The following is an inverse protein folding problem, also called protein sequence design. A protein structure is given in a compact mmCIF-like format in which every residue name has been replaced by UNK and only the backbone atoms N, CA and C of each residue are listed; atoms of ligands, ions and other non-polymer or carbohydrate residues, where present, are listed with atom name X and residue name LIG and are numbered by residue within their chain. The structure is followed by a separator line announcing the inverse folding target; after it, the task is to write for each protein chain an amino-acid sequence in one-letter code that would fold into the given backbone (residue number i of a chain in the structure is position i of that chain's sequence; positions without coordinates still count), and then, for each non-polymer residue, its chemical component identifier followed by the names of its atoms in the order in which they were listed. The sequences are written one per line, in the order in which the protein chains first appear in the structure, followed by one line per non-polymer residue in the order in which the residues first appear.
data_IF_744002642790
#
_entry.id   IF_744002642790
#
_cell.length_a   1.000
_cell.length_b   1.000
_cell.length_c   1.000
_cell.angle_alpha   90.00
_cell.angle_beta   90.00
_cell.angle_gamma   90.00
#
_symmetry.space_group_name_H-M   'P 1'
#
loop_
_entity.id
_entity.type
_entity.pdbx_description
1 polymer ?
#
# COMPACT_ATOMS: atom_id res chain seq x y z
N UNK A 1 -49.13 44.59 28.74
CA UNK A 1 -47.54 44.09 29.17
C UNK A 1 -46.91 43.03 28.82
N UNK A 2 -46.30 42.99 27.68
CA UNK A 2 -45.82 41.96 26.81
C UNK A 2 -44.28 41.75 27.39
N UNK A 3 -44.59 40.46 27.95
CA UNK A 3 -43.32 39.19 27.79
C UNK A 3 -43.20 37.92 28.03
N UNK A 4 -42.93 36.81 27.59
CA UNK A 4 -41.87 36.90 26.99
C UNK A 4 -41.59 35.49 26.86
N UNK A 5 -41.93 34.22 25.86
CA UNK A 5 -41.97 33.11 25.41
C UNK A 5 -39.93 32.94 25.40
N UNK A 6 -40.18 32.31 26.51
CA UNK A 6 -38.45 31.64 25.92
C UNK A 6 -38.30 30.44 25.09
N UNK A 7 -37.48 30.63 24.01
CA UNK A 7 -37.44 29.19 23.42
C UNK A 7 -36.14 28.46 23.26
N UNK A 8 -35.83 27.84 24.47
CA UNK A 8 -34.79 26.70 24.87
C UNK A 8 -34.60 25.74 23.60
N UNK A 9 -33.37 26.40 22.66
CA UNK A 9 -33.33 25.15 21.60
C UNK A 9 -31.89 24.54 21.92
N UNK A 10 -32.12 23.54 22.02
CA UNK A 10 -31.34 22.28 22.55
C UNK A 10 -30.56 21.93 21.58
N UNK A 11 -29.35 22.60 21.48
CA UNK A 11 -28.66 22.20 19.97
C UNK A 11 -27.84 20.64 20.40
N UNK A 12 -28.47 19.70 19.43
CA UNK A 12 -27.58 18.24 19.62
C UNK A 12 -26.49 18.11 18.67
N UNK A 13 -25.13 18.57 19.67
CA UNK A 13 -23.77 18.64 19.67
C UNK A 13 -23.38 16.99 19.43
N UNK A 14 -23.58 16.57 18.29
CA UNK A 14 -23.25 14.98 17.71
C UNK A 14 -21.64 15.10 17.74
N UNK A 15 -21.52 14.63 18.80
CA UNK A 15 -19.96 14.26 18.86
C UNK A 15 -19.03 12.89 18.42
N UNK A 16 -18.88 13.24 16.96
CA UNK A 16 -17.87 12.27 16.65
C UNK A 16 -17.29 11.43 16.75
N UNK A 17 -16.97 10.50 17.16
CA UNK A 17 -16.42 10.00 18.15
C UNK A 17 -15.32 9.20 17.20
N UNK A 18 -13.93 9.18 17.19
CA UNK A 18 -12.68 8.72 16.71
C UNK A 18 -13.10 7.71 15.62
N UNK A 19 -12.69 7.55 14.54
CA UNK A 19 -13.16 6.76 13.30
C UNK A 19 -12.36 5.69 13.74
N UNK A 20 -13.17 4.27 14.24
CA UNK A 20 -12.14 3.48 14.46
C UNK A 20 -11.35 3.06 13.17
N UNK A 21 -9.75 2.52 13.37
CA UNK A 21 -8.82 2.42 12.69
C UNK A 21 -9.35 1.09 12.22
N UNK A 22 -9.56 0.61 10.88
CA UNK A 22 -10.00 -0.06 10.13
C UNK A 22 -9.22 -0.84 9.50
N UNK A 23 -9.55 -2.30 8.62
CA UNK A 23 -9.07 -2.92 7.68
C UNK A 23 -8.95 -1.79 6.12
N UNK A 24 -7.56 -1.81 5.90
CA UNK A 24 -7.42 -1.21 4.28
C UNK A 24 -7.17 -2.09 3.14
N UNK A 25 -7.82 -2.10 2.53
CA UNK A 25 -7.17 -3.49 1.01
C UNK A 25 -7.05 -2.24 -0.16
N UNK A 26 -5.90 -3.25 -0.52
CA UNK A 26 -5.33 -2.31 -1.75
C UNK A 26 -5.19 -3.36 -2.90
N UNK A 27 -5.66 -3.29 -4.31
CA UNK A 27 -5.44 -4.31 -5.11
C UNK A 27 -4.26 -3.88 -5.96
N UNK A 28 -2.87 -4.51 -6.16
CA UNK A 28 -2.17 -4.33 -7.19
C UNK A 28 -2.01 -5.36 -8.48
N UNK A 29 -1.37 -4.25 -9.64
CA UNK A 29 -1.93 -4.89 -10.92
C UNK A 29 -0.58 -4.54 -11.48
N UNK A 30 -0.51 -5.80 -12.55
CA UNK A 30 0.53 -5.42 -13.38
C UNK A 30 -0.05 -4.41 -14.62
N UNK A 31 0.43 -3.16 -14.92
CA UNK A 31 0.22 -2.51 -16.02
C UNK A 31 1.07 -2.52 -17.37
N UNK A 32 0.07 -2.08 -18.34
CA UNK A 32 1.04 -2.13 -19.76
C UNK A 32 1.73 -0.75 -19.48
N UNK A 33 2.99 -0.63 -19.82
CA UNK A 33 3.70 0.35 -19.86
C UNK A 33 3.49 1.64 -20.76
N UNK A 34 2.85 1.67 -21.67
CA UNK A 34 2.71 2.59 -22.73
C UNK A 34 1.61 2.96 -22.50
N UNK A 35 0.12 2.47 -22.09
CA UNK A 35 -1.18 2.65 -21.71
C UNK A 35 -1.30 3.00 -20.48
N UNK A 36 -0.56 2.68 -19.53
CA UNK A 36 -1.16 2.52 -18.10
C UNK A 36 -2.17 1.62 -17.39
N UNK A 37 -2.82 1.16 -18.46
CA UNK A 37 -3.80 0.59 -18.03
C UNK A 37 -3.63 -1.27 -17.31
N UNK A 38 -4.68 -2.18 -16.50
CA UNK A 38 -4.36 -3.09 -15.97
C UNK A 38 -4.09 -4.19 -17.09
N UNK A 39 -3.18 -5.14 -16.91
CA UNK A 39 -2.91 -6.28 -18.34
C UNK A 39 -4.08 -7.20 -18.15
N UNK A 40 -4.91 -7.42 -18.71
CA UNK A 40 -6.17 -8.76 -18.63
C UNK A 40 -5.59 -9.69 -18.44
N UNK A 41 -5.96 -10.71 -17.11
CA UNK A 41 -4.98 -12.05 -17.02
C UNK A 41 -3.74 -11.50 -16.41
N UNK A 42 -3.03 -10.43 -16.15
CA UNK A 42 -2.12 -10.57 -15.62
C UNK A 42 -1.81 -10.53 -14.61
N UNK A 43 -0.16 -10.40 -14.01
CA UNK A 43 -0.08 -10.44 -12.79
C UNK A 43 -0.84 -9.46 -11.90
N UNK A 44 -1.26 -10.12 -10.18
CA UNK A 44 -2.01 -9.39 -9.41
C UNK A 44 -1.48 -9.54 -7.90
N UNK A 45 -1.66 -8.76 -6.96
CA UNK A 45 -2.16 -8.91 -5.73
C UNK A 45 -2.74 -7.98 -4.60
N UNK A 46 -3.42 -8.76 -3.63
CA UNK A 46 -4.04 -8.03 -2.84
C UNK A 46 -3.18 -8.15 -1.80
N UNK A 47 -3.54 -6.31 -0.87
CA UNK A 47 -2.84 -6.25 0.50
C UNK A 47 -3.85 -5.62 1.28
N UNK A 48 -3.62 -6.60 2.44
CA UNK A 48 -4.41 -6.35 3.56
C UNK A 48 -3.89 -5.63 4.94
N UNK A 49 -4.17 -4.00 5.57
CA UNK A 49 -3.45 -3.34 5.96
C UNK A 49 -4.23 -3.57 7.62
N UNK A 50 -3.95 -3.63 8.55
CA UNK A 50 -4.59 -3.41 9.85
C UNK A 50 -3.93 -1.73 10.41
N UNK A 51 -4.81 -1.05 9.94
CA UNK A 51 -4.71 0.90 10.61
C UNK A 51 -4.49 0.51 11.96
N UNK A 52 -4.89 -0.52 12.71
CA UNK A 52 -4.93 -0.31 14.52
C UNK A 52 -3.64 -1.16 14.84
N UNK A 53 -2.66 -1.89 14.28
CA UNK A 53 -1.99 -2.62 14.39
C UNK A 53 -0.87 -2.50 13.55
N UNK A 54 -1.03 -2.22 12.56
CA UNK A 54 0.25 -1.63 11.96
C UNK A 54 0.32 -2.79 10.73
N UNK A 55 -0.33 -4.02 11.08
CA UNK A 55 0.36 -5.19 10.26
C UNK A 55 -0.06 -5.19 8.74
N UNK A 56 0.47 -6.21 8.18
CA UNK A 56 0.04 -6.30 6.48
C UNK A 56 0.36 -7.88 6.00
N UNK A 57 -0.50 -8.00 5.17
CA UNK A 57 -0.22 -9.15 4.09
C UNK A 57 -0.58 -8.52 2.69
N UNK A 58 0.29 -9.23 1.99
CA UNK A 58 0.26 -9.24 0.73
C UNK A 58 0.24 -10.78 0.10
N UNK A 59 -0.96 -10.96 -0.99
CA UNK A 59 -0.66 -12.29 -1.45
C UNK A 59 -0.74 -12.17 -2.94
N UNK A 60 0.39 -12.56 -3.57
CA UNK A 60 0.39 -12.33 -5.33
C UNK A 60 0.69 -13.42 -5.72
N UNK A 61 -0.22 -13.90 -7.27
CA UNK A 61 -0.27 -14.65 -8.59
C UNK A 61 -0.08 -14.39 -9.11
N UNK A 62 0.36 -15.40 -10.44
CA UNK A 62 1.08 -15.00 -11.44
C UNK A 62 2.27 -14.25 -11.78
N UNK A 63 2.59 -13.91 -10.89
CA UNK A 63 4.20 -13.22 -10.79
C UNK A 63 5.41 -14.31 -11.72
N UNK A 64 6.76 -13.53 -12.04
CA UNK A 64 7.60 -14.25 -12.81
C UNK A 64 7.89 -15.61 -11.41
N UNK A 65 7.94 -16.87 -11.45
CA UNK A 65 8.13 -17.94 -10.82
C UNK A 65 9.83 -17.92 -10.16
N UNK A 66 9.90 -18.07 -9.31
CA UNK A 66 11.11 -18.13 -8.21
C UNK A 66 11.61 -16.97 -8.76
N UNK A 67 11.32 -16.02 -8.48
CA UNK A 67 11.80 -14.56 -8.39
C UNK A 67 11.88 -13.81 -7.16
N UNK A 68 12.59 -13.18 -6.82
CA UNK A 68 12.85 -12.31 -5.75
C UNK A 68 12.10 -10.66 -5.89
N UNK A 69 10.89 -10.30 -5.22
CA UNK A 69 10.45 -9.29 -4.93
C UNK A 69 10.71 -8.82 -3.56
N UNK A 70 10.14 -7.52 -4.00
CA UNK A 70 10.33 -5.90 -2.89
C UNK A 70 8.78 -5.35 -2.70
N UNK A 71 8.21 -5.18 -1.90
CA UNK A 71 6.99 -4.35 -1.40
C UNK A 71 7.67 -3.54 -1.16
N UNK A 72 7.28 -2.18 -1.87
CA UNK A 72 8.03 -0.81 -1.74
C UNK A 72 6.94 0.38 -1.24
N UNK A 73 6.94 0.95 -0.38
CA UNK A 73 6.50 2.58 -0.36
C UNK A 73 7.06 3.52 -1.14
N UNK A 74 6.37 4.42 -1.99
CA UNK A 74 7.16 4.59 -2.66
C UNK A 74 7.18 6.53 -2.21
N UNK A 75 8.23 7.37 -1.80
CA UNK A 75 8.41 8.14 -1.02
C UNK A 75 7.93 9.74 -2.20
N UNK A 76 7.23 9.18 -3.33
CA UNK A 76 6.78 10.50 -3.60
C UNK A 76 7.86 11.14 -4.80
N UNK A 77 9.13 10.59 -4.92
CA UNK A 77 9.98 11.52 -5.76
C UNK A 77 11.12 10.06 -5.80
N UNK A 78 11.44 10.05 -7.35
CA UNK A 78 12.18 8.69 -7.68
C UNK A 78 13.59 9.63 -7.24
N UNK A 79 14.71 8.70 -7.09
CA UNK A 79 14.83 7.29 -7.32
C UNK A 79 14.28 6.16 -6.13
N UNK A 80 13.67 7.18 -4.79
CA UNK A 80 13.26 7.23 -3.27
C UNK A 80 12.22 6.25 -2.52
N UNK A 81 12.33 5.59 -2.01
CA UNK A 81 10.99 5.23 -1.18
C UNK A 81 11.97 3.75 0.11
N UNK A 82 11.08 3.19 0.30
CA UNK A 82 10.97 2.54 1.71
C UNK A 82 10.53 0.75 1.00
N UNK A 83 11.43 -0.29 1.39
CA UNK A 83 11.08 -1.61 1.51
C UNK A 83 10.19 -1.83 2.58
N UNK A 84 8.96 -2.27 2.76
CA UNK A 84 8.40 -2.60 3.36
C UNK A 84 8.62 -4.67 3.73
N UNK A 85 8.54 -5.01 3.15
CA UNK A 85 9.07 -6.70 3.09
C UNK A 85 9.51 -7.27 1.43
N UNK A 86 10.75 -8.21 1.58
CA UNK A 86 11.04 -9.00 0.41
C UNK A 86 10.49 -10.39 0.63
N UNK A 87 10.48 -10.82 -0.56
CA UNK A 87 10.07 -12.59 -0.81
C UNK A 87 10.30 -12.79 -1.79
N UNK A 88 10.42 -14.46 -1.78
CA UNK A 88 10.60 -14.59 -3.47
C UNK A 88 9.20 -15.69 -4.28
N UNK A 89 9.01 -15.46 -4.68
CA UNK A 89 7.65 -16.16 -5.47
C UNK A 89 8.00 -17.83 -5.78
N UNK A 90 6.98 -18.81 -5.31
CA UNK A 90 7.11 -19.80 -5.79
C UNK A 90 7.10 -20.08 -7.07
N UNK A 91 7.40 -21.44 -7.84
CA UNK A 91 7.42 -22.07 -8.63
C UNK A 91 6.31 -21.60 -9.79
N UNK A 92 5.04 -21.54 -8.94
CA UNK A 92 3.46 -21.39 -8.99
C UNK A 92 3.21 -19.75 -9.84
N UNK A 93 4.64 -18.78 -9.43
CA UNK A 93 4.57 -17.41 -9.05
C UNK A 93 3.23 -16.67 -8.15
N UNK A 94 3.37 -17.58 -7.09
CA UNK A 94 2.64 -17.02 -6.24
C UNK A 94 3.82 -16.65 -4.98
N UNK A 95 3.37 -15.70 -4.32
CA UNK A 95 4.08 -14.45 -2.98
C UNK A 95 2.97 -14.59 -2.11
N UNK A 96 3.48 -14.82 -0.92
CA UNK A 96 3.03 -14.19 0.22
C UNK A 96 4.43 -13.20 0.76
N UNK A 97 3.66 -11.85 1.09
CA UNK A 97 4.76 -11.09 2.27
C UNK A 97 3.94 -10.63 3.01
N UNK A 98 4.65 -10.75 4.41
CA UNK A 98 3.94 -10.11 5.65
C UNK A 98 5.20 -9.21 6.47
N UNK A 99 4.45 -8.32 7.25
CA UNK A 99 5.26 -7.00 8.38
C UNK A 99 4.84 -6.23 8.99
N UNK A 100 5.01 -5.19 8.98
CA UNK A 100 4.54 -4.38 9.93
C UNK A 100 5.22 -2.71 9.33
N UNK A 101 4.10 -1.58 9.29
CA UNK A 101 4.28 -0.65 9.20
C UNK A 101 3.27 0.55 9.85
N UNK A 102 3.92 1.51 10.37
CA UNK A 102 3.47 2.27 11.09
C UNK A 102 2.27 3.44 10.37
N UNK A 103 2.05 3.53 9.10
CA UNK A 103 1.20 4.38 8.63
C UNK A 103 0.89 4.32 7.26
N UNK A 104 -0.31 3.68 7.22
CA UNK A 104 -1.15 4.19 5.31
C UNK A 104 -1.04 5.14 4.82
N UNK A 105 -0.24 5.54 3.90
CA UNK A 105 0.25 6.51 2.77
C UNK A 105 1.21 6.19 2.00
N UNK A 106 0.80 7.17 0.87
CA UNK A 106 1.58 7.16 -0.76
C UNK A 106 1.18 6.06 -1.55
N UNK A 107 1.86 5.81 -2.52
CA UNK A 107 1.77 4.97 -3.04
C UNK A 107 2.47 3.42 -2.73
N UNK A 108 1.47 2.03 -2.86
CA UNK A 108 2.43 0.89 -2.54
C UNK A 108 3.08 0.12 -4.11
N UNK A 109 4.20 -0.37 -4.06
CA UNK A 109 4.33 -1.14 -5.69
C UNK A 109 4.85 -1.76 -4.97
N UNK A 110 4.65 -3.48 -5.43
CA UNK A 110 5.86 -4.51 -5.92
C UNK A 110 6.83 -4.52 -7.15
N UNK A 111 7.94 -4.71 -6.83
CA UNK A 111 8.94 -4.43 -7.68
C UNK A 111 9.80 -5.84 -7.52
N UNK A 112 10.67 -5.68 -8.59
CA UNK A 112 11.78 -6.88 -8.34
C UNK A 112 12.95 -6.61 -7.45
N UNK A 113 13.25 -7.48 -6.76
CA UNK A 113 14.38 -7.13 -5.37
C UNK A 113 15.53 -6.90 -5.84
N UNK A 114 16.21 -7.34 -7.81
CA UNK A 114 17.20 -6.79 -8.42
C UNK A 114 16.86 -5.34 -8.28
N UNK A 115 15.65 -4.80 -8.40
CA UNK A 115 15.39 -3.17 -8.59
C UNK A 115 15.77 -2.10 -7.79
N UNK A 116 16.08 -2.90 -6.64
CA UNK A 116 15.88 -2.31 -5.20
C UNK A 116 17.16 -2.62 -4.35
N UNK A 117 17.61 -1.13 -3.32
CA UNK A 117 18.85 -1.64 -2.73
C UNK A 117 18.48 -1.07 -1.15
N UNK A 118 18.33 -1.73 -0.28
CA UNK A 118 18.59 -1.45 0.86
C UNK A 118 17.89 -2.17 1.45
N UNK A 119 17.33 -2.41 2.93
CA UNK A 119 17.14 -3.76 4.09
C UNK A 119 15.10 -3.45 4.22
N UNK A 120 14.64 -4.56 4.18
CA UNK A 120 13.43 -4.49 4.44
C UNK A 120 13.27 -4.20 6.16
N UNK A 121 12.33 -3.33 6.35
CA UNK A 121 11.70 -2.87 7.96
C UNK A 121 11.57 -1.06 7.76
N UNK A 122 10.42 -0.92 8.15
CA UNK A 122 10.17 0.26 8.71
C UNK A 122 11.70 1.01 9.21
N UNK A 123 12.09 2.08 8.60
CA UNK A 123 13.31 2.58 9.45
C UNK A 123 12.84 3.75 9.44
N UNK A 124 11.67 3.89 9.26
CA UNK A 124 10.91 5.38 9.83
C UNK A 124 11.55 6.56 8.40
N UNK A 125 11.68 7.85 8.95
CA UNK A 125 11.93 9.13 7.85
C UNK A 125 13.69 9.28 7.60
N UNK A 126 14.44 9.01 8.48
CA UNK A 126 15.84 8.63 8.18
C UNK A 126 16.22 7.42 7.44
N UNK A 127 15.62 6.57 6.96
CA UNK A 127 16.36 5.50 5.98
C UNK A 127 15.58 5.43 4.54
N UNK A 128 15.58 5.93 3.63
CA UNK A 128 15.13 5.76 2.55
C UNK A 128 16.40 4.32 1.33
N UNK A 129 15.39 3.86 1.19
CA UNK A 129 15.75 3.21 0.36
C UNK A 129 15.59 3.43 -1.43
N UNK A 130 16.24 2.48 -1.98
CA UNK A 130 17.08 3.02 -3.30
C UNK A 130 16.22 2.16 -4.79
N UNK A 131 15.08 2.44 -5.48
CA UNK A 131 14.86 2.08 -6.47
C UNK A 131 16.01 1.95 -7.95
N UNK A 132 16.80 1.16 -8.01
CA UNK A 132 18.20 0.83 -8.65
C UNK A 132 17.48 1.26 -10.21
N UNK A 133 16.55 0.53 -10.48
CA UNK A 133 15.92 -0.51 -12.14
C UNK A 133 14.35 0.24 -12.26
N UNK A 134 13.69 -0.25 -13.49
CA UNK A 134 12.57 0.03 -13.82
C UNK A 134 12.12 -0.54 -15.17
N UNK A 135 11.82 -1.79 -14.40
CA UNK A 135 10.76 -3.16 -15.42
C UNK A 135 9.51 -3.00 -15.13
N UNK A 136 8.63 -2.43 -15.11
CA UNK A 136 7.44 -2.09 -14.81
C UNK A 136 6.61 -3.15 -15.62
N UNK A 137 6.72 -3.91 -16.68
CA UNK A 137 5.94 -4.83 -16.87
C UNK A 137 6.24 -5.80 -15.78
N UNK A 138 6.90 -6.47 -15.15
CA UNK A 138 6.98 -7.15 -13.96
C UNK A 138 6.91 -6.57 -12.53
N UNK A 139 6.37 -5.80 -12.33
CA UNK A 139 5.80 -4.68 -11.07
C UNK A 139 4.65 -5.02 -11.35
N UNK A 140 3.90 -4.91 -10.01
CA UNK A 140 2.60 -4.41 -9.82
C UNK A 140 2.47 -3.36 -8.99
N UNK A 141 1.30 -2.26 -9.61
CA UNK A 141 1.13 -0.91 -9.27
C UNK A 141 -0.40 -0.94 -8.75
N UNK A 142 -0.87 -0.16 -7.71
CA UNK A 142 -1.54 0.36 -7.22
C UNK A 142 -2.85 0.11 -8.49
N UNK A 143 -4.09 -0.30 -7.88
CA UNK A 143 -5.25 -0.13 -8.91
C UNK A 143 -5.61 1.70 -8.48
N UNK A 144 -5.90 2.37 -8.97
CA UNK A 144 -5.91 3.61 -8.87
C UNK A 144 -7.00 4.09 -7.66
N UNK A 145 -6.77 4.63 -6.47
CA UNK A 145 -7.79 4.98 -5.18
C UNK A 145 -7.25 5.20 -3.86
N UNK A 146 -6.09 6.23 -3.63
CA UNK A 146 -5.83 6.49 -2.78
C UNK A 146 -5.65 8.28 -2.71
#
# INVERSE_FOLDING_TARGET
MKWLVLLVILGFFAVAGPAQAGERRLSLLQKDPASWQAVSGGARGRLIFDEAEGGFVLNAHRLLPATDYALVRYAGRPPWGHILARGVSDGQGRLRLSGFWAEWSKKIWLVLGADVAGHAGDSGPAGLDRLKGWNPRAYLFEEEGL
#
